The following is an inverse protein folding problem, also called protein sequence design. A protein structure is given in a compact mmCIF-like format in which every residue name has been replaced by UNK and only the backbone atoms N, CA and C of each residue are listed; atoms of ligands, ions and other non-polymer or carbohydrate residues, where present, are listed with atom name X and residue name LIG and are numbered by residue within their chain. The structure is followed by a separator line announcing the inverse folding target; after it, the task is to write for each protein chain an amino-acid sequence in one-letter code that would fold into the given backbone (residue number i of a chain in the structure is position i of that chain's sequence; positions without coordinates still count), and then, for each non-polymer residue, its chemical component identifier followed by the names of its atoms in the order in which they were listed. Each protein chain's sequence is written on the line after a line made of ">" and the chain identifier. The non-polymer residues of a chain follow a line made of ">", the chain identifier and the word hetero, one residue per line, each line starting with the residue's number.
data_IF_538329319214
#
_entry.id   IF_538329319214
#
_cell.length_a   1.000
_cell.length_b   1.000
_cell.length_c   1.000
_cell.angle_alpha   90.00
_cell.angle_beta   90.00
_cell.angle_gamma   90.00
#
_symmetry.space_group_name_H-M   'P 1'
#
loop_
_entity.id
_entity.type
_entity.pdbx_description
1 polymer ?
#
# COMPACT_ATOMS: atom_id res chain seq x y z
N UNK A 1 -19.43 -22.39 -13.15
CA UNK A 1 -19.44 -22.42 -11.81
C UNK A 1 -17.87 -23.41 -11.30
N UNK A 2 -17.72 -24.06 -12.14
CA UNK A 2 -16.05 -24.80 -11.41
C UNK A 2 -15.34 -23.85 -11.89
N UNK A 3 -14.89 -23.20 -12.94
CA UNK A 3 -13.80 -22.68 -13.42
C UNK A 3 -13.87 -21.15 -12.40
N UNK A 4 -15.16 -20.59 -11.76
CA UNK A 4 -15.09 -19.21 -10.92
C UNK A 4 -14.14 -19.78 -9.45
N UNK A 5 -15.01 -21.07 -9.21
CA UNK A 5 -14.67 -21.93 -7.56
C UNK A 5 -12.64 -21.72 -7.81
N UNK A 6 -12.09 -22.46 -8.87
CA UNK A 6 -10.75 -22.37 -9.17
C UNK A 6 -9.76 -20.91 -8.79
N UNK A 7 -10.68 -20.12 -9.71
CA UNK A 7 -10.02 -18.56 -9.49
C UNK A 7 -10.05 -17.96 -8.02
N UNK A 8 -11.18 -18.53 -7.22
CA UNK A 8 -11.31 -18.05 -6.05
C UNK A 8 -10.31 -18.41 -5.15
N UNK A 9 -10.05 -19.45 -4.77
CA UNK A 9 -9.62 -20.45 -4.56
C UNK A 9 -7.64 -20.05 -4.81
N UNK A 10 -7.26 -20.16 -6.00
CA UNK A 10 -6.02 -19.35 -6.57
C UNK A 10 -5.57 -17.78 -5.96
N UNK A 11 -7.24 -17.02 -5.75
CA UNK A 11 -6.78 -15.39 -5.12
C UNK A 11 -6.53 -15.74 -3.72
N UNK A 12 -7.66 -16.91 -3.00
CA UNK A 12 -7.34 -16.40 -1.36
C UNK A 12 -6.08 -17.32 -1.18
N UNK A 13 -5.29 -18.17 -2.04
CA UNK A 13 -3.89 -18.51 -1.90
C UNK A 13 -2.94 -17.32 -1.82
N UNK A 14 -2.95 -16.67 -3.20
CA UNK A 14 -2.43 -15.90 -3.38
C UNK A 14 -2.17 -14.72 -2.24
N UNK A 15 -3.24 -14.36 -1.65
CA UNK A 15 -3.68 -13.20 -0.99
C UNK A 15 -2.99 -13.47 0.09
N UNK A 16 -3.50 -14.64 0.91
CA UNK A 16 -2.49 -14.96 2.05
C UNK A 16 -0.84 -15.49 1.49
N UNK A 17 -0.14 -15.74 0.36
CA UNK A 17 1.07 -15.79 0.48
C UNK A 17 1.50 -14.42 0.57
N UNK A 18 0.69 -12.94 -0.40
CA UNK A 18 1.36 -11.82 -0.39
C UNK A 18 1.18 -11.45 1.28
N UNK A 19 0.01 -11.19 1.82
CA UNK A 19 0.17 -10.78 3.35
C UNK A 19 1.43 -11.43 4.15
N UNK A 20 1.37 -12.80 4.38
CA UNK A 20 2.54 -13.50 5.10
C UNK A 20 4.32 -13.58 4.77
N UNK A 21 4.36 -12.98 2.79
CA UNK A 21 5.54 -12.98 2.74
C UNK A 21 6.34 -12.64 3.01
N UNK A 22 7.01 -11.74 3.88
CA UNK A 22 7.54 -11.43 5.21
C UNK A 22 8.17 -12.07 6.23
N UNK A 23 7.05 -13.04 7.00
CA UNK A 23 7.01 -14.05 7.71
C UNK A 23 7.63 -15.35 7.21
N UNK A 24 7.12 -15.68 5.65
CA UNK A 24 7.78 -16.82 5.04
C UNK A 24 9.05 -16.32 5.09
N UNK A 25 9.50 -15.27 4.12
CA UNK A 25 10.86 -15.46 3.95
C UNK A 25 11.76 -15.24 4.63
N UNK A 26 11.36 -14.67 6.38
CA UNK A 26 12.29 -14.90 7.35
C UNK A 26 12.77 -16.37 7.78
N UNK A 27 11.64 -17.10 7.44
CA UNK A 27 11.79 -18.57 8.14
C UNK A 27 12.46 -19.61 6.85
N UNK A 28 12.55 -19.01 5.60
CA UNK A 28 12.84 -19.82 4.64
C UNK A 28 13.73 -19.02 3.68
N UNK A 29 14.97 -18.36 4.05
CA UNK A 29 15.93 -17.31 3.54
C UNK A 29 16.44 -18.10 2.32
N UNK A 30 16.30 -19.52 2.49
CA UNK A 30 17.48 -20.16 1.79
C UNK A 30 16.69 -20.05 0.01
N UNK A 31 15.31 -19.77 -0.22
CA UNK A 31 14.77 -19.59 -1.58
C UNK A 31 14.77 -17.70 -1.40
N UNK A 32 15.83 -17.21 -1.99
CA UNK A 32 16.00 -16.15 -2.69
C UNK A 32 15.16 -15.50 -3.24
N UNK A 33 14.51 -16.20 -4.45
CA UNK A 33 13.75 -16.34 -5.45
C UNK A 33 12.33 -16.00 -4.59
N UNK A 34 11.74 -16.21 -3.63
CA UNK A 34 10.83 -15.73 -3.22
C UNK A 34 10.81 -14.33 -3.02
N UNK A 35 11.63 -14.20 -2.65
CA UNK A 35 11.67 -12.11 -2.50
C UNK A 35 11.37 -11.54 -4.04
N UNK A 36 11.44 -12.05 -5.06
CA UNK A 36 11.23 -11.52 -6.08
C UNK A 36 9.71 -11.95 -7.04
N UNK A 37 8.64 -12.76 -5.86
CA UNK A 37 7.36 -13.61 -6.41
C UNK A 37 5.97 -12.36 -6.87
N UNK A 38 5.99 -11.04 -5.92
CA UNK A 38 5.53 -10.46 -6.10
C UNK A 38 5.60 -9.49 -7.71
N UNK A 39 7.31 -9.54 -8.08
CA UNK A 39 7.41 -8.68 -9.14
C UNK A 39 7.27 -9.63 -10.54
N UNK A 40 7.14 -11.31 -10.02
CA UNK A 40 7.13 -12.11 -11.35
C UNK A 40 5.99 -12.00 -11.12
N UNK A 41 4.95 -12.23 -10.80
CA UNK A 41 3.35 -12.11 -10.62
C UNK A 41 2.76 -11.09 -11.32
N UNK A 42 3.59 -9.72 -10.57
CA UNK A 42 3.33 -8.54 -11.46
C UNK A 42 3.25 -8.55 -13.03
N UNK A 43 4.33 -9.02 -13.28
CA UNK A 43 4.28 -8.97 -15.20
C UNK A 43 3.50 -10.92 -15.53
N UNK A 44 3.38 -11.39 -14.59
CA UNK A 44 1.97 -12.48 -15.21
C UNK A 44 0.70 -11.49 -15.12
N UNK A 45 0.32 -10.69 -14.68
CA UNK A 45 -0.70 -10.50 -14.34
C UNK A 45 -0.90 -9.24 -15.36
N UNK A 46 -0.21 -8.48 -15.87
CA UNK A 46 0.06 -7.25 -16.40
C UNK A 46 0.13 -8.32 -17.75
N UNK A 47 0.28 -9.44 -18.39
CA UNK A 47 0.41 -10.30 -19.70
C UNK A 47 -1.05 -10.48 -19.64
N UNK A 48 -1.17 -11.81 -18.06
CA UNK A 48 -3.17 -11.83 -18.69
C UNK A 48 -3.94 -10.41 -18.51
N UNK A 49 -4.01 -9.79 -18.20
CA UNK A 49 -4.74 -8.21 -18.32
C UNK A 49 -4.97 -7.67 -19.57
N UNK A 50 -3.55 -7.51 -20.37
CA UNK A 50 -3.79 -7.48 -21.74
C UNK A 50 -4.02 -8.30 -22.45
N UNK A 51 -4.07 -9.45 -22.89
CA UNK A 51 -4.90 -10.87 -23.03
C UNK A 51 -6.00 -10.54 -23.15
N UNK A 52 -6.62 -10.38 -21.72
CA UNK A 52 -7.93 -10.08 -21.60
C UNK A 52 -8.51 -8.57 -22.16
N UNK A 53 -8.03 -8.14 -21.70
CA UNK A 53 -8.65 -6.46 -22.80
C UNK A 53 -8.74 -6.81 -24.13
N UNK A 54 -7.56 -7.71 -24.69
CA UNK A 54 -7.43 -7.91 -26.42
C UNK A 54 -8.76 -8.53 -26.89
N UNK A 55 -9.14 -9.54 -25.39
CA UNK A 55 -10.61 -10.44 -26.28
C UNK A 55 -11.76 -9.81 -25.37
N UNK A 56 -11.80 -9.11 -24.28
CA UNK A 56 -13.42 -8.78 -23.71
C UNK A 56 -13.30 -7.02 -23.91
N UNK A 57 -13.90 -6.34 -24.37
CA UNK A 57 -14.05 -5.10 -24.15
C UNK A 57 -14.28 -4.72 -22.32
N UNK A 58 -13.20 -3.96 -22.32
CA UNK A 58 -12.99 -3.35 -20.33
C UNK A 58 -13.48 -1.85 -20.39
N UNK A 59 -14.70 -1.98 -19.51
CA UNK A 59 -15.07 -0.30 -19.28
C UNK A 59 -14.25 0.23 -17.93
N UNK A 60 -13.38 1.08 -18.31
CA UNK A 60 -12.57 1.48 -17.25
C UNK A 60 -13.20 2.85 -16.89
N UNK A 61 -13.40 2.98 -15.74
CA UNK A 61 -14.05 4.85 -15.63
C UNK A 61 -13.07 5.87 -15.98
N UNK A 62 -13.29 7.01 -16.10
CA UNK A 62 -12.64 8.30 -16.93
C UNK A 62 -11.63 8.27 -15.71
N UNK A 63 -11.67 8.24 -14.24
CA UNK A 63 -10.50 8.49 -13.43
C UNK A 63 -9.45 7.45 -13.30
N UNK A 64 -9.98 5.76 -13.81
CA UNK A 64 -8.84 4.92 -14.10
C UNK A 64 -8.27 5.28 -15.52
N UNK A 65 -9.09 5.96 -16.20
CA UNK A 65 -8.24 6.26 -17.52
C UNK A 65 -7.17 7.77 -17.13
N UNK A 66 -7.36 8.50 -16.50
CA UNK A 66 -6.34 9.35 -15.92
C UNK A 66 -5.76 8.67 -15.23
N UNK A 67 -5.50 8.21 -14.48
CA UNK A 67 -4.54 7.07 -13.41
C UNK A 67 -3.62 6.53 -14.40
N UNK A 68 -4.40 5.94 -15.45
CA UNK A 68 -3.33 5.14 -16.32
C UNK A 68 -2.33 6.03 -17.09
N UNK A 69 -2.87 7.22 -17.62
CA UNK A 69 -2.47 7.96 -18.26
C UNK A 69 -1.14 8.94 -17.65
N UNK A 70 -1.96 9.37 -15.94
CA UNK A 70 -0.38 9.59 -15.32
C UNK A 70 0.44 8.69 -14.82
N UNK A 71 -0.05 7.54 -14.43
CA UNK A 71 1.24 6.49 -14.18
C UNK A 71 2.25 6.48 -15.56
N UNK A 72 2.28 6.24 -16.51
CA UNK A 72 2.11 6.55 -18.29
C UNK A 72 3.30 7.56 -17.83
N UNK A 73 2.83 8.62 -17.25
CA UNK A 73 3.67 9.72 -17.54
C UNK A 73 4.35 10.20 -16.77
N UNK A 74 4.46 9.78 -15.41
CA UNK A 74 5.44 9.44 -14.61
C UNK A 74 6.56 8.21 -14.77
N UNK A 75 6.15 6.91 -15.86
CA UNK A 75 7.59 6.49 -15.98
C UNK A 75 7.98 6.80 -17.18
N UNK A 76 7.10 7.67 -17.57
CA UNK A 76 8.03 8.31 -18.86
C UNK A 76 8.94 9.43 -18.44
N UNK A 77 8.64 9.91 -17.54
CA UNK A 77 9.62 11.04 -17.60
C UNK A 77 10.72 10.43 -16.31
N UNK A 78 10.52 9.42 -15.65
CA UNK A 78 11.68 8.18 -14.69
C UNK A 78 12.66 7.76 -15.92
N UNK A 79 11.95 7.19 -16.68
CA UNK A 79 12.51 6.36 -18.21
C UNK A 79 13.69 7.60 -19.09
N UNK A 80 12.83 8.77 -19.35
CA UNK A 80 13.39 9.59 -20.27
C UNK A 80 14.83 9.96 -18.86
N UNK A 81 14.68 10.57 -17.89
CA UNK A 81 15.28 10.82 -16.93
C UNK A 81 16.54 9.77 -16.65
N UNK A 82 16.47 8.57 -16.66
CA UNK A 82 17.40 7.66 -17.06
C UNK A 82 18.22 7.41 -17.70
N UNK A 83 17.54 7.72 -19.14
CA UNK A 83 18.16 7.75 -20.44
C UNK A 83 19.46 8.69 -20.46
N UNK A 84 18.75 10.10 -20.44
CA UNK A 84 19.41 11.73 -20.38
C UNK A 84 20.79 11.39 -19.00
N UNK A 85 20.66 11.46 -17.82
CA UNK A 85 21.47 10.63 -16.73
C UNK A 85 21.38 9.49 -16.23
N UNK A 86 22.70 8.30 -16.98
CA UNK A 86 22.57 7.15 -16.86
C UNK A 86 23.48 6.84 -15.51
N UNK A 87 23.22 7.40 -14.19
CA UNK A 87 23.77 7.19 -12.79
C UNK A 87 23.79 5.80 -12.77
N UNK A 88 22.72 4.77 -12.89
CA UNK A 88 22.16 3.84 -12.39
C UNK A 88 22.99 3.31 -13.95
N UNK A 89 22.90 1.56 -13.77
CA UNK A 89 22.82 0.73 -14.70
C UNK A 89 21.17 0.41 -14.96
N UNK A 90 21.12 0.36 -16.66
CA UNK A 90 19.49 0.10 -17.16
C UNK A 90 19.03 -0.97 -16.58
N UNK A 91 19.25 -1.74 -15.88
CA UNK A 91 19.02 -3.09 -15.63
C UNK A 91 17.72 -2.58 -14.31
N UNK A 92 19.52 -1.93 -13.39
CA UNK A 92 18.82 -1.74 -12.14
C UNK A 92 17.83 -0.50 -12.13
N UNK A 93 17.63 0.51 -13.20
CA UNK A 93 16.93 1.21 -12.94
C UNK A 93 15.10 0.80 -13.72
N UNK A 94 15.35 -0.31 -14.41
CA UNK A 94 14.32 -0.97 -14.93
C UNK A 94 13.69 -1.92 -13.54
N UNK A 95 14.53 -2.39 -13.07
CA UNK A 95 13.87 -3.28 -12.19
C UNK A 95 13.18 -2.14 -11.25
N UNK A 96 14.04 -0.96 -10.85
CA UNK A 96 13.04 -0.23 -9.84
C UNK A 96 12.01 0.61 -10.05
N UNK A 97 11.91 0.71 -11.59
CA UNK A 97 10.55 1.60 -12.71
C UNK A 97 9.57 0.19 -12.31
N UNK A 98 9.60 -1.03 -12.30
CA UNK A 98 8.67 -1.78 -12.02
C UNK A 98 7.89 -2.16 -10.32
N UNK A 99 8.95 -2.06 -9.68
CA UNK A 99 8.50 -1.84 -8.26
C UNK A 99 7.53 -0.32 -7.97
N UNK A 100 8.19 1.23 -8.57
CA UNK A 100 7.19 2.09 -8.74
C UNK A 100 5.75 2.07 -9.03
N UNK A 101 5.06 1.12 -9.93
CA UNK A 101 4.42 0.66 -10.73
C UNK A 101 3.57 -0.42 -9.87
N UNK A 102 4.05 -1.55 -9.01
CA UNK A 102 3.72 -2.60 -8.72
C UNK A 102 2.27 -2.56 -8.34
N UNK A 103 1.68 -1.72 -7.47
CA UNK A 103 0.30 -1.48 -6.89
C UNK A 103 -0.49 -0.81 -7.80
N UNK A 104 -0.35 0.04 -8.46
CA UNK A 104 -1.34 0.08 -10.08
C UNK A 104 -1.64 -0.90 -10.92
N UNK A 105 -0.12 -1.85 -11.23
CA UNK A 105 -0.39 -2.92 -11.99
C UNK A 105 -1.22 -3.90 -11.44
N UNK A 106 -0.75 -4.11 -9.77
CA UNK A 106 -2.01 -5.20 -9.21
C UNK A 106 -3.76 -4.66 -9.68
N UNK A 107 -3.86 -3.74 -9.25
CA UNK A 107 -5.06 -2.86 -8.71
C UNK A 107 -5.68 -3.26 -10.30
N UNK A 108 -5.29 -2.36 -11.25
CA UNK A 108 -5.76 -2.56 -12.58
C UNK A 108 -6.10 -3.78 -13.71
N UNK A 109 -4.82 -5.03 -12.67
CA UNK A 109 -4.94 -6.45 -13.14
C UNK A 109 -6.33 -6.89 -12.52
N UNK A 110 -6.47 -6.36 -11.11
CA UNK A 110 -7.66 -7.61 -10.59
C UNK A 110 -9.22 -6.55 -10.80
N UNK A 111 -8.83 -5.07 -11.48
CA UNK A 111 -10.20 -4.59 -11.91
C UNK A 111 -10.63 -5.46 -13.18
N UNK A 112 -9.63 -5.62 -14.13
CA UNK A 112 -9.78 -6.43 -15.54
C UNK A 112 -10.33 -7.81 -15.76
N UNK A 113 -9.54 -8.24 -14.61
CA UNK A 113 -9.56 -9.93 -14.84
C UNK A 113 -10.85 -10.33 -13.59
N UNK A 114 -11.08 -9.73 -12.73
CA UNK A 114 -12.20 -9.81 -11.40
C UNK A 114 -13.71 -9.55 -12.16
N UNK A 115 -14.54 -10.22 -12.52
CA UNK A 115 -15.79 -9.22 -12.31
C UNK A 115 -16.50 -9.43 -11.03
N UNK A 116 -17.80 -8.65 -10.63
CA UNK A 116 -18.35 -8.57 -9.59
C UNK A 116 -18.63 -9.15 -8.79
N UNK A 117 -19.33 -10.69 -9.52
CA UNK A 117 -19.52 -12.11 -8.72
C UNK A 117 -17.81 -12.91 -8.79
N UNK A 118 -17.08 -12.47 -9.36
CA UNK A 118 -15.75 -13.14 -8.90
C UNK A 118 -15.46 -12.31 -7.47
N UNK A 119 -15.18 -11.21 -7.51
CA UNK A 119 -14.95 -10.04 -6.49
C UNK A 119 -15.82 -10.64 -5.17
N UNK A 120 -17.26 -10.89 -5.40
CA UNK A 120 -18.41 -11.20 -4.31
C UNK A 120 -17.56 -12.38 -3.58
N UNK A 121 -17.81 -13.56 -4.49
CA UNK A 121 -17.01 -14.67 -4.02
C UNK A 121 -15.50 -14.71 -3.63
N UNK A 122 -14.61 -14.10 -3.80
CA UNK A 122 -13.26 -13.81 -3.10
C UNK A 122 -13.59 -13.08 -1.93
N UNK A 123 -13.90 -12.35 -1.69
CA UNK A 123 -14.01 -11.50 -0.82
C UNK A 123 -14.58 -12.07 0.83
N UNK A 124 -16.12 -12.78 0.00
CA UNK A 124 -16.28 -13.82 0.73
C UNK A 124 -15.38 -14.88 1.34
N UNK A 125 -14.28 -15.57 0.54
CA UNK A 125 -13.56 -16.70 0.65
C UNK A 125 -12.36 -16.07 1.46
N UNK A 126 -11.80 -14.77 0.82
CA UNK A 126 -10.69 -14.54 2.04
C UNK A 126 -11.10 -14.08 3.38
N UNK A 127 -12.41 -13.57 3.23
CA UNK A 127 -12.67 -13.07 4.92
C UNK A 127 -12.64 -14.16 5.98
N UNK A 128 -13.40 -15.54 5.84
CA UNK A 128 -13.53 -16.56 6.02
C UNK A 128 -11.58 -16.51 6.95
N UNK A 129 -10.85 -16.77 5.56
CA UNK A 129 -9.64 -16.96 6.23
C UNK A 129 -9.21 -15.59 7.08
N UNK A 130 -9.24 -14.37 6.82
CA UNK A 130 -8.92 -13.19 7.91
C UNK A 130 -9.89 -13.57 9.12
N UNK A 131 -10.92 -13.81 9.32
CA UNK A 131 -11.37 -14.26 10.67
C UNK A 131 -10.22 -15.14 11.54
N UNK A 132 -10.16 -15.88 10.52
CA UNK A 132 -9.05 -17.48 11.50
C UNK A 132 -7.49 -16.60 11.97
N UNK A 133 -7.44 -15.72 11.04
CA UNK A 133 -6.11 -15.08 11.09
C UNK A 133 -6.07 -13.91 12.34
N UNK A 134 -7.20 -13.20 12.16
CA UNK A 134 -7.68 -12.48 13.23
C UNK A 134 -7.47 -13.07 14.98
N UNK A 135 -7.98 -14.21 15.10
CA UNK A 135 -8.04 -15.08 16.09
C UNK A 135 -6.40 -15.51 16.74
N UNK A 136 -6.23 -16.34 15.47
CA UNK A 136 -4.77 -16.49 16.06
C UNK A 136 -3.69 -15.41 16.11
N UNK A 137 -3.74 -14.31 15.56
CA UNK A 137 -2.56 -13.23 16.01
C UNK A 137 -2.85 -12.31 17.13
N UNK A 138 -4.80 -12.49 17.86
CA UNK A 138 -4.69 -11.93 18.91
C UNK A 138 -4.03 -13.07 20.08
N UNK A 139 -4.76 -13.82 19.54
CA UNK A 139 -3.83 -15.01 20.71
C UNK A 139 -2.47 -15.03 20.82
N UNK A 140 -1.48 -15.20 19.91
CA UNK A 140 -0.01 -14.92 19.48
C UNK A 140 -0.16 -13.53 20.40
N UNK A 141 -0.61 -12.43 20.03
CA UNK A 141 -0.48 -11.03 21.03
C UNK A 141 -0.69 -10.88 22.47
N UNK A 142 -1.54 -11.79 22.37
CA UNK A 142 -1.52 -11.74 23.91
C UNK A 142 -0.92 -12.46 24.83
N UNK A 143 -0.46 -13.85 23.81
CA UNK A 143 0.53 -14.65 24.62
C UNK A 143 1.64 -13.78 24.95
N UNK A 144 2.52 -13.20 23.98
CA UNK A 144 3.44 -12.59 23.75
C UNK A 144 3.94 -11.76 24.70
N UNK A 145 2.40 -10.93 24.80
CA UNK A 145 2.60 -10.11 26.31
C UNK A 145 1.53 -10.15 27.62
N UNK A 146 1.18 -11.21 27.66
CA UNK A 146 1.49 -11.45 29.11
C UNK A 146 2.12 -13.30 29.79
N UNK A 147 2.53 -13.53 28.94
CA UNK A 147 2.93 -14.74 28.82
C UNK A 147 4.89 -14.80 28.63
N UNK A 148 5.11 -15.98 28.53
CA UNK A 148 6.90 -16.02 27.89
C UNK A 148 7.15 -15.70 26.52
N UNK A 149 7.28 -15.29 25.88
CA UNK A 149 7.56 -14.64 24.68
C UNK A 149 8.77 -15.61 23.95
N UNK A 150 7.50 -15.98 22.93
CA UNK A 150 8.00 -16.87 21.54
C UNK A 150 8.85 -16.09 20.62
N UNK A 151 8.51 -14.58 20.37
CA UNK A 151 9.43 -14.02 19.40
C UNK A 151 9.91 -12.93 19.29
N UNK A 152 11.32 -12.14 19.25
CA UNK A 152 11.67 -11.08 19.55
C UNK A 152 10.78 -10.09 20.03
N UNK A 153 10.81 -9.28 20.55
CA UNK A 153 10.42 -8.23 21.01
C UNK A 153 11.53 -6.92 20.32
N UNK A 154 11.04 -5.63 20.23
CA UNK A 154 11.46 -4.70 19.77
C UNK A 154 12.06 -3.26 20.58
N UNK A 155 10.87 -2.45 19.85
CA UNK A 155 11.67 -1.23 20.88
C UNK A 155 10.33 -0.94 21.90
N UNK A 156 10.42 -0.04 22.96
CA UNK A 156 9.54 -0.05 24.05
C UNK A 156 8.51 1.67 22.98
N UNK A 157 7.44 1.41 23.05
CA UNK A 157 6.51 2.55 22.50
C UNK A 157 5.26 2.45 23.40
N UNK A 158 4.78 3.43 23.48
CA UNK A 158 3.03 3.61 24.68
C UNK A 158 3.29 2.59 25.68
N UNK A 159 4.50 2.96 26.12
CA UNK A 159 4.69 2.39 27.97
C UNK A 159 4.37 0.36 27.37
N UNK A 160 5.15 0.03 26.51
CA UNK A 160 5.21 -1.74 26.30
C UNK A 160 5.74 -1.87 25.45
N UNK A 161 7.04 -3.12 24.93
CA UNK A 161 7.34 -3.53 24.23
C UNK A 161 6.69 -3.78 23.02
N UNK A 162 6.93 -3.26 21.49
CA UNK A 162 6.49 -3.46 20.50
C UNK A 162 6.37 -4.77 20.15
N UNK A 163 5.01 -5.70 19.39
CA UNK A 163 5.43 -6.97 18.96
C UNK A 163 5.75 -7.00 17.54
N UNK A 164 6.49 -7.59 17.37
CA UNK A 164 6.80 -8.17 15.56
C UNK A 164 6.08 -9.25 15.23
N UNK A 165 5.81 -10.41 16.05
CA UNK A 165 5.52 -11.65 15.97
C UNK A 165 6.50 -12.48 15.44
N UNK A 166 5.41 -13.46 14.54
CA UNK A 166 6.46 -14.18 13.21
C UNK A 166 6.96 -13.06 11.80
N UNK A 167 6.61 -12.18 11.57
CA UNK A 167 7.31 -11.30 10.91
C UNK A 167 8.83 -10.26 11.23
N UNK A 168 9.85 -9.69 10.27
CA UNK A 168 10.67 -9.16 10.89
C UNK A 168 10.98 -8.25 11.82
N UNK A 169 10.09 -7.54 10.85
CA UNK A 169 9.98 -6.26 11.87
C UNK A 169 8.50 -5.69 12.39
N UNK A 170 7.78 -5.21 13.04
CA UNK A 170 6.43 -4.88 13.55
C UNK A 170 5.48 -3.99 12.38
N UNK A 171 6.56 -3.46 11.81
CA UNK A 171 5.68 -3.12 10.59
C UNK A 171 4.64 -3.74 9.84
N UNK A 172 5.54 -4.81 9.38
CA UNK A 172 4.90 -6.32 9.38
C UNK A 172 3.82 -6.41 9.56
N UNK A 173 4.09 -6.57 10.60
CA UNK A 173 2.75 -7.10 11.61
C UNK A 173 1.61 -6.11 11.79
N UNK A 174 1.62 -4.96 11.50
CA UNK A 174 0.64 -3.86 11.42
C UNK A 174 0.02 -4.07 10.40
N UNK A 175 0.88 -3.62 9.44
CA UNK A 175 0.42 -3.69 7.52
C UNK A 175 -0.39 -5.02 7.78
N UNK A 176 0.21 -6.38 7.58
CA UNK A 176 -0.45 -7.44 7.55
C UNK A 176 -1.99 -7.72 8.17
N UNK A 177 -2.04 -7.11 9.69
CA UNK A 177 -3.28 -7.12 10.21
C UNK A 177 -3.93 -6.00 10.08
N UNK A 178 -3.74 -5.08 9.63
CA UNK A 178 -4.80 -3.98 8.64
C UNK A 178 -5.13 -4.20 7.21
N UNK A 179 -4.27 -5.42 6.47
CA UNK A 179 -4.43 -5.76 5.20
C UNK A 179 -5.96 -6.69 5.56
N UNK A 180 -5.93 -7.70 6.17
CA UNK A 180 -6.85 -8.65 6.74
C UNK A 180 -8.05 -7.97 7.17
N UNK A 181 -8.44 -6.36 7.83
CA UNK A 181 -9.30 -5.94 8.11
C UNK A 181 -10.36 -6.28 7.20
N UNK A 182 -9.71 -4.99 6.03
CA UNK A 182 -10.03 -4.67 4.93
C UNK A 182 -11.25 -5.22 3.93
N UNK A 183 -10.96 -6.82 3.89
CA UNK A 183 -11.62 -7.68 3.23
C UNK A 183 -13.47 -7.64 3.89
N UNK A 184 -12.70 -7.83 5.71
CA UNK A 184 -13.91 -7.90 6.24
C UNK A 184 -14.63 -6.81 6.38
N UNK A 185 -14.17 -5.36 5.88
CA UNK A 185 -15.14 -4.32 6.00
C UNK A 185 -15.87 -4.03 4.76
N UNK A 186 -15.05 -4.56 3.54
CA UNK A 186 -15.75 -4.93 1.89
C UNK A 186 -17.27 -5.99 2.59
N UNK A 187 -16.59 -7.22 3.10
CA UNK A 187 -17.82 -8.08 3.20
C UNK A 187 -19.23 -7.61 3.90
N UNK A 188 -19.34 -6.24 4.60
CA UNK A 188 -20.28 -6.13 5.21
C UNK A 188 -20.88 -5.45 4.27
N UNK A 189 -20.81 -5.04 3.04
CA UNK A 189 -21.38 -4.59 2.00
C UNK A 189 -22.05 -5.60 1.26
N UNK A 190 -21.89 -7.15 1.20
CA UNK A 190 -22.56 -8.08 0.84
C UNK A 190 -23.44 -8.59 1.73
N UNK A 191 -23.50 -8.43 2.62
CA UNK A 191 -24.62 -8.97 3.83
C UNK A 191 -24.55 -8.21 5.02
N UNK A 192 -25.86 -7.37 4.98
CA UNK A 192 -26.31 -6.30 5.80
C UNK A 192 -27.19 -6.93 6.94
N UNK A 193 -27.43 -8.08 6.81
CA UNK A 193 -27.95 -8.40 8.02
C UNK A 193 -27.00 -8.82 9.28
N UNK A 194 -25.88 -9.70 9.34
CA UNK A 194 -25.42 -10.72 9.98
C UNK A 194 -24.16 -10.03 10.24
N UNK A 195 -23.82 -8.97 9.90
CA UNK A 195 -22.40 -8.26 10.22
C UNK A 195 -21.99 -7.93 11.51
N UNK A 196 -22.66 -8.13 12.18
CA UNK A 196 -22.11 -7.78 14.01
C UNK A 196 -20.88 -8.44 13.90
N UNK A 197 -20.56 -9.96 13.37
CA UNK A 197 -19.77 -10.82 13.90
C UNK A 197 -18.31 -9.74 13.06
N UNK A 198 -18.51 -9.53 12.07
CA UNK A 198 -17.23 -8.70 11.45
C UNK A 198 -16.48 -7.73 12.14
N UNK A 199 -17.58 -7.12 12.69
CA UNK A 199 -16.50 -5.72 13.48
C UNK A 199 -16.23 -6.47 14.21
N UNK A 200 -16.70 -7.40 15.57
CA UNK A 200 -15.39 -8.15 16.36
C UNK A 200 -14.12 -8.47 16.12
N UNK A 201 -13.83 -9.24 14.88
CA UNK A 201 -12.75 -9.92 14.21
C UNK A 201 -11.92 -8.30 13.40
N UNK A 202 -12.63 -7.25 12.55
CA UNK A 202 -11.73 -6.26 12.67
C UNK A 202 -11.24 -5.08 13.98
N UNK A 203 -12.25 -5.38 14.80
CA UNK A 203 -11.47 -4.85 16.47
C UNK A 203 -10.27 -5.67 16.75
N UNK A 204 -10.46 -6.73 16.77
CA UNK A 204 -9.68 -8.14 16.91
C UNK A 204 -7.88 -7.34 16.09
N UNK A 205 -8.17 -7.26 15.06
CA UNK A 205 -7.38 -6.81 14.02
C UNK A 205 -6.89 -5.68 14.04
N UNK A 206 -7.33 -4.45 14.73
CA UNK A 206 -6.87 -3.42 15.04
C UNK A 206 -6.46 -3.18 16.65
N UNK A 207 -6.68 -3.90 17.04
CA UNK A 207 -6.02 -4.72 18.89
C UNK A 207 -4.43 -5.16 18.08
N UNK A 208 -4.49 -6.00 17.00
CA UNK A 208 -3.03 -6.55 17.14
C UNK A 208 -2.05 -5.56 15.76
N UNK A 209 -2.91 -4.45 15.77
CA UNK A 209 -2.41 -3.27 14.68
C UNK A 209 -1.70 -2.60 16.06
N UNK A 210 -2.44 -2.04 16.71
CA UNK A 210 -2.15 -1.32 17.91
C UNK A 210 -0.78 -1.85 19.00
N UNK A 211 -0.86 -3.21 19.04
CA UNK A 211 0.16 -4.19 19.92
C UNK A 211 1.70 -3.78 18.48
N UNK A 212 1.50 -3.44 17.90
CA UNK A 212 2.30 -3.13 16.76
C UNK A 212 3.53 -2.49 17.40
N UNK A 213 2.76 -1.38 17.94
CA UNK A 213 3.34 0.12 18.41
C UNK A 213 3.95 0.57 17.52
N UNK A 214 3.52 0.85 16.23
CA UNK A 214 3.43 1.80 15.09
C UNK A 214 2.55 2.88 14.90
N UNK A 215 3.50 3.90 15.22
CA UNK A 215 2.81 5.05 15.59
C UNK A 215 1.68 5.50 14.49
N UNK A 216 2.36 5.65 13.32
CA UNK A 216 1.34 5.51 11.47
C UNK A 216 0.52 4.44 11.60
N UNK A 217 0.76 3.42 12.11
CA UNK A 217 -0.55 2.44 11.73
C UNK A 217 -1.70 2.68 12.73
N UNK A 218 -0.85 2.77 14.44
CA UNK A 218 -2.38 3.37 15.04
C UNK A 218 -3.15 4.49 14.26
N UNK A 219 -2.17 5.50 13.88
CA UNK A 219 -2.88 7.00 13.49
C UNK A 219 -4.20 6.23 12.12
N UNK A 220 -3.30 5.36 11.52
CA UNK A 220 -4.52 4.94 10.07
C UNK A 220 -5.60 4.22 10.64
N UNK A 221 -4.95 3.01 11.70
CA UNK A 221 -6.51 3.09 12.47
C UNK A 221 -7.66 3.41 13.15
N UNK A 222 -6.67 4.77 13.30
CA UNK A 222 -7.91 6.50 14.64
C UNK A 222 -8.69 6.85 12.88
N UNK A 223 -8.25 6.77 12.03
CA UNK A 223 -8.67 7.44 11.02
C UNK A 223 -9.57 6.54 10.06
N UNK A 224 -9.29 5.62 10.02
CA UNK A 224 -10.39 4.50 9.39
C UNK A 224 -11.55 4.30 10.41
N UNK A 225 -11.18 4.34 11.52
CA UNK A 225 -12.25 4.30 13.14
C UNK A 225 -12.84 5.47 12.75
N UNK A 226 -12.34 6.83 12.72
CA UNK A 226 -13.34 7.89 12.20
C UNK A 226 -14.58 8.06 11.09
N UNK A 227 -13.83 7.32 9.78
CA UNK A 227 -14.13 7.70 9.06
C UNK A 227 -15.56 6.50 8.82
N UNK A 228 -15.88 5.42 9.58
CA UNK A 228 -16.43 4.19 9.88
C UNK A 228 -17.91 5.80 10.78
N UNK A 229 -17.09 5.89 11.59
CA UNK A 229 -18.03 6.92 12.65
C UNK A 229 -18.75 7.85 11.86
N UNK A 230 -17.80 8.37 10.98
CA UNK A 230 -18.45 9.75 10.19
C UNK A 230 -19.56 9.14 9.11
N UNK A 231 -19.48 8.12 8.48
CA UNK A 231 -20.16 7.69 7.01
C UNK A 231 -21.00 6.41 7.43
N UNK A 232 -20.79 5.48 8.45
CA UNK A 232 -21.84 4.09 8.84
C UNK A 232 -22.52 4.69 10.09
N UNK A 233 -22.09 4.99 11.13
CA UNK A 233 -22.78 5.56 12.27
C UNK A 233 -23.63 6.92 12.16
N UNK A 234 -22.74 7.96 11.84
CA UNK A 234 -23.51 9.55 11.89
C UNK A 234 -24.35 9.08 10.32
N UNK A 235 -24.25 8.80 9.11
CA UNK A 235 -24.88 8.67 8.24
C UNK A 235 -24.18 10.13 7.20
N UNK A 236 -23.23 10.54 7.88
CA UNK A 236 -23.09 12.21 7.11
C UNK A 236 -22.44 11.75 5.78
N UNK A 237 -23.20 12.68 4.91
CA UNK A 237 -22.66 12.45 3.47
C UNK A 237 -21.51 13.83 2.64
N UNK A 238 -21.63 14.47 4.15
CA UNK A 238 -20.74 15.96 3.42
C UNK A 238 -19.39 15.18 3.65
N UNK A 239 -18.98 15.17 1.96
CA UNK A 239 -17.18 14.80 1.47
C UNK A 239 -16.60 16.08 2.16
N UNK A 240 -16.90 17.14 2.14
CA UNK A 240 -15.89 18.64 2.84
C UNK A 240 -15.53 18.56 4.31
N UNK A 241 -16.83 17.93 5.03
CA UNK A 241 -16.82 17.90 6.65
C UNK A 241 -15.93 16.74 6.75
N UNK A 242 -15.93 15.30 5.77
CA UNK A 242 -15.48 14.34 6.08
C UNK A 242 -13.61 14.47 5.97
N UNK A 243 -13.19 15.03 4.64
CA UNK A 243 -11.96 15.53 4.43
C UNK A 243 -11.33 16.31 5.70
N UNK A 244 -12.67 17.09 5.72
CA UNK A 244 -11.46 17.80 6.99
C UNK A 244 -10.97 17.37 8.39
N UNK A 245 -12.32 17.15 8.93
CA UNK A 245 -11.79 15.72 10.36
C UNK A 245 -10.80 14.74 10.05
N UNK A 246 -11.33 14.36 8.86
CA UNK A 246 -10.13 13.31 8.55
C UNK A 246 -8.70 14.04 8.62
N UNK A 247 -8.74 14.78 8.20
CA UNK A 247 -7.27 16.08 7.84
C UNK A 247 -6.71 16.47 9.08
N UNK A 248 -7.88 16.88 10.07
CA UNK A 248 -7.70 17.28 11.59
C UNK A 248 -6.55 15.99 11.92
N UNK A 249 -7.67 15.09 12.10
CA UNK A 249 -7.19 13.73 13.19
C UNK A 249 -5.83 13.26 12.50
N UNK A 250 -5.46 13.39 11.30
CA UNK A 250 -4.37 12.64 10.63
C UNK A 250 -3.49 13.78 10.84
N UNK A 251 -3.06 15.00 11.34
CA UNK A 251 -2.54 15.76 11.77
C UNK A 251 -2.62 15.89 13.18
N UNK A 252 -3.47 16.07 13.74
CA UNK A 252 -3.57 15.66 15.12
C UNK A 252 -2.56 14.43 15.97
N UNK A 253 -2.92 13.47 15.00
CA UNK A 253 -2.35 12.23 15.71
C UNK A 253 -0.94 11.55 14.78
N UNK A 254 -0.44 12.40 13.42
CA UNK A 254 0.49 12.24 13.19
C UNK A 254 1.35 13.48 13.48
N UNK A 255 0.95 14.68 14.26
CA UNK A 255 1.51 16.25 14.62
C UNK A 255 2.75 15.59 15.79
N UNK A 256 2.58 14.70 16.59
CA UNK A 256 3.87 14.26 17.74
C UNK A 256 4.93 13.49 16.65
N UNK A 257 4.79 12.86 15.74
CA UNK A 257 5.51 11.93 14.85
C UNK A 257 5.64 12.88 13.85
N UNK A 258 5.23 13.92 13.23
CA UNK A 258 5.60 15.18 12.21
C UNK A 258 6.45 15.75 13.02
N UNK A 259 5.95 16.15 14.56
CA UNK A 259 6.96 17.38 15.49
C UNK A 259 8.32 16.64 15.65
N UNK A 260 8.16 15.20 16.02
CA UNK A 260 9.50 14.19 17.01
C UNK A 260 9.92 14.10 14.86
N UNK A 261 9.78 13.66 14.04
CA UNK A 261 10.52 13.76 12.42
C UNK A 261 10.56 14.80 11.55
N UNK A 262 10.28 15.76 11.89
CA UNK A 262 10.70 16.95 11.18
C UNK A 262 11.07 18.23 11.61
N UNK A 263 10.74 18.70 13.33
CA UNK A 263 10.82 19.70 14.15
C UNK A 263 11.93 19.58 15.26
N UNK A 264 11.86 18.39 16.01
CA UNK A 264 12.72 18.22 17.25
C UNK A 264 13.73 17.96 16.90
N UNK A 265 14.45 19.21 17.07
CA UNK A 265 16.16 19.64 16.90
C UNK A 265 17.30 18.21 17.72
N UNK A 266 16.49 17.21 17.77
CA UNK A 266 17.96 15.96 18.30
C UNK A 266 18.72 15.75 17.48
N UNK A 267 20.06 16.13 17.44
CA UNK A 267 20.74 16.40 16.71
C UNK A 267 21.54 15.43 15.98
N UNK A 268 20.99 14.14 16.65
CA UNK A 268 21.94 12.69 16.90
C UNK A 268 20.43 11.79 16.11
N UNK A 269 20.87 11.04 15.20
CA UNK A 269 19.83 10.34 14.12
C UNK A 269 18.61 10.32 13.18
N UNK A 270 18.16 9.44 13.11
CA UNK A 270 16.80 8.71 12.09
C UNK A 270 16.12 10.67 11.59
N UNK A 271 16.09 11.64 12.42
CA UNK A 271 14.73 12.69 12.02
C UNK A 271 15.87 13.58 11.04
N UNK A 272 17.28 13.97 11.27
CA UNK A 272 18.45 14.87 10.41
C UNK A 272 18.41 14.53 8.89
N UNK A 273 18.49 12.60 9.18
CA UNK A 273 18.66 12.00 7.78
C UNK A 273 17.33 12.31 7.29
N UNK A 274 16.02 12.03 7.22
CA UNK A 274 14.80 12.62 6.58
C UNK A 274 14.46 13.71 5.91
N UNK A 275 15.18 14.79 7.23
CA UNK A 275 14.91 16.18 6.14
C UNK A 275 15.96 16.22 4.97
N UNK A 276 17.44 16.11 5.35
CA UNK A 276 18.42 15.51 4.87
C UNK A 276 17.57 15.16 2.98
N UNK A 277 17.15 13.76 3.31
CA UNK A 277 16.90 12.72 2.18
C UNK A 277 15.66 14.30 1.40
N UNK A 278 14.63 14.73 1.89
CA UNK A 278 13.96 15.25 1.16
C UNK A 278 14.42 16.66 0.86
N UNK A 279 15.49 17.21 1.07
CA UNK A 279 16.14 18.84 1.11
C UNK A 279 17.23 17.76 -0.33
N UNK A 280 18.11 17.12 -0.10
CA UNK A 280 18.60 16.37 -1.21
C UNK A 280 18.07 15.55 -2.75
N UNK A 281 16.89 15.23 -2.45
CA UNK A 281 16.09 15.03 -3.48
C UNK A 281 15.82 16.48 -4.06
N UNK A 282 15.01 17.51 -3.46
CA UNK A 282 14.53 18.89 -4.50
C UNK A 282 15.86 19.30 -4.69
N UNK A 283 17.26 19.15 -4.36
CA UNK A 283 18.65 19.34 -5.12
C UNK A 283 18.50 18.69 -6.24
N UNK A 284 18.26 17.39 -6.26
CA UNK A 284 18.80 16.32 -7.60
C UNK A 284 17.51 16.91 -8.66
N UNK A 285 16.28 17.24 -8.39
CA UNK A 285 15.16 17.67 -9.05
C UNK A 285 15.27 18.44 -9.42
N UNK A 286 15.83 19.86 -8.86
CA UNK A 286 16.15 21.30 -9.26
C UNK A 286 17.46 20.94 -10.58
N UNK A 287 18.30 20.25 -9.79
CA UNK A 287 19.92 20.19 -10.60
C UNK A 287 19.25 19.53 -12.50
N UNK A 288 18.30 18.29 -11.95
CA UNK A 288 17.99 18.05 -13.36
C UNK A 288 16.62 18.29 -13.72
N UNK A 289 16.18 19.07 -13.16
CA UNK A 289 15.04 20.17 -14.88
C UNK A 289 15.09 20.14 -15.70
N UNK A 290 13.99 19.70 -16.26
CA UNK A 290 12.84 18.91 -15.92
C UNK A 290 12.70 17.87 -15.11
N UNK A 291 13.54 16.89 -15.37
CA UNK A 291 13.59 15.32 -14.81
C UNK A 291 14.52 15.58 -13.61
N UNK A 292 14.20 13.93 -12.86
CA UNK A 292 14.97 13.75 -11.67
C UNK A 292 16.32 13.02 -12.44
N UNK A 293 17.27 12.34 -11.25
CA UNK A 293 18.18 11.19 -11.43
C UNK A 293 17.78 10.29 -11.90
N UNK A 294 16.99 10.05 -12.44
CA UNK A 294 16.41 8.56 -12.89
C UNK A 294 16.08 7.26 -11.86
N UNK A 295 15.32 6.35 -12.24
CA UNK A 295 15.05 5.30 -11.71
C UNK A 295 16.50 4.61 -10.87
N UNK A 296 16.30 3.71 -9.52
CA UNK A 296 16.92 2.85 -8.75
C UNK A 296 17.84 4.22 -8.39
N UNK A 297 18.18 5.63 -8.74
CA UNK A 297 19.37 6.62 -8.30
C UNK A 297 18.87 7.01 -6.74
N UNK A 298 17.93 7.30 -5.80
CA UNK A 298 17.54 8.06 -4.66
C UNK A 298 16.30 7.39 -4.15
N UNK A 299 16.71 6.89 -2.82
CA UNK A 299 15.56 6.78 -1.62
C UNK A 299 14.62 5.32 -2.18
N UNK A 300 15.20 4.81 -2.89
CA UNK A 300 14.46 3.52 -3.39
C UNK A 300 15.43 2.23 -2.62
N UNK A 301 15.09 1.15 -2.40
CA UNK A 301 15.42 0.09 -2.14
C UNK A 301 17.05 -0.39 -3.10
N UNK A 302 16.42 -0.55 -4.63
CA UNK A 302 17.54 -0.92 -5.35
C UNK A 302 18.57 0.32 -5.33
N UNK A 303 18.43 1.42 -5.28
CA UNK A 303 19.40 2.89 -4.76
C UNK A 303 20.15 1.92 -3.75
N UNK A 304 19.22 1.52 -2.48
CA UNK A 304 20.19 1.29 -1.42
C UNK A 304 20.68 0.22 -1.40
N UNK A 305 20.48 -1.04 -2.06
CA UNK A 305 20.99 -2.42 -1.92
C UNK A 305 22.21 -2.14 -3.00
N UNK A 306 22.60 -1.06 -3.21
CA UNK A 306 22.74 -1.10 -5.00
C UNK A 306 24.54 -0.04 -4.66
N UNK A 307 23.85 0.74 -3.54
CA UNK A 307 24.42 2.02 -3.03
C UNK A 307 24.74 3.33 -4.36
N UNK A 308 24.05 3.34 -4.66
CA UNK A 308 23.73 4.27 -5.67
C UNK A 308 24.92 6.02 -5.44
N UNK A 309 25.54 5.93 -6.95
CA UNK A 309 26.43 6.85 -6.99
C UNK A 309 26.27 8.10 -6.90
N UNK A 310 25.06 8.68 -6.54
CA UNK A 310 24.67 9.54 -6.19
C UNK A 310 24.71 10.01 -4.56
N UNK A 311 25.05 8.76 -3.94
CA UNK A 311 24.90 9.24 -2.50
C UNK A 311 26.35 9.16 -2.53
N UNK A 312 27.51 8.97 -2.68
CA UNK A 312 28.60 9.40 -2.32
C UNK A 312 28.93 11.15 -2.73
N UNK A 313 28.18 11.28 -3.89
CA UNK A 313 28.20 12.90 -4.39
C UNK A 313 27.69 13.55 -3.27
N UNK A 314 26.47 12.81 -2.14
CA UNK A 314 26.00 13.70 -1.14
C UNK A 314 26.61 13.36 -0.14
N UNK A 315 27.94 12.44 0.09
CA UNK A 315 29.13 12.57 1.42
C UNK A 315 27.88 11.52 2.20
N UNK A 316 26.77 10.44 2.01
CA UNK A 316 25.90 9.33 2.69
C UNK A 316 26.89 8.66 3.19
N UNK A 317 28.13 8.14 2.33
CA UNK A 317 28.82 7.31 2.49
C UNK A 317 29.51 7.20 4.34
N UNK A 318 29.66 8.81 4.82
CA UNK A 318 30.29 9.42 6.15
C UNK A 318 29.21 9.38 6.67
N UNK A 319 27.61 8.97 6.91
CA UNK A 319 27.47 8.77 7.76
C UNK A 319 26.21 7.83 8.11
N UNK A 320 26.27 7.69 9.60
CA UNK A 320 26.03 6.58 10.16
C UNK A 320 24.26 5.86 9.91
N UNK A 321 24.17 4.81 9.15
CA UNK A 321 22.84 4.09 8.81
C UNK A 321 22.13 4.42 7.37
N UNK A 322 23.35 5.28 6.68
CA UNK A 322 23.30 5.57 5.35
C UNK A 322 24.40 5.26 4.69
N UNK A 323 25.85 4.88 5.05
CA UNK A 323 26.79 4.31 4.81
C UNK A 323 26.40 3.27 3.95
N UNK A 324 27.44 2.59 2.81
CA UNK A 324 27.14 1.12 1.87
C UNK A 324 27.28 -0.37 3.09
N UNK A 325 28.07 0.21 3.98
CA UNK A 325 28.08 -1.04 5.09
C UNK A 325 26.77 -1.75 6.34
N UNK A 326 25.98 -0.06 6.02
CA UNK A 326 24.53 0.08 6.72
C UNK A 326 23.65 1.15 6.50
N UNK A 327 23.10 0.93 5.16
CA UNK A 327 21.87 1.50 4.76
C UNK A 327 20.87 1.43 5.66
N UNK A 328 20.38 1.77 6.65
CA UNK A 328 19.17 1.09 7.14
C UNK A 328 18.14 2.45 6.87
N UNK A 329 18.60 3.55 6.77
CA UNK A 329 18.00 5.00 6.83
C UNK A 329 17.52 5.43 5.43
N UNK A 330 18.39 5.03 4.33
CA UNK A 330 17.73 5.43 2.84
C UNK A 330 16.83 5.35 2.47
N UNK A 331 15.70 4.23 2.65
CA UNK A 331 14.41 4.04 2.22
C UNK A 331 13.92 4.55 3.21
N UNK A 332 13.79 4.94 4.59
CA UNK A 332 12.45 5.40 5.41
C UNK A 332 11.91 6.58 4.68
N UNK A 333 11.86 6.93 3.76
CA UNK A 333 10.84 7.91 3.06
C UNK A 333 10.51 7.43 1.75
N UNK A 334 9.27 8.44 2.02
CA UNK A 334 8.55 7.79 0.27
C UNK A 334 8.67 8.88 -0.63
N UNK A 335 8.19 10.01 -0.41
CA UNK A 335 8.11 11.22 -1.28
C UNK A 335 9.56 11.62 -2.12
N UNK A 336 11.33 11.57 -1.63
CA UNK A 336 12.04 11.66 -2.10
C UNK A 336 12.50 10.79 -2.75
N UNK A 337 12.19 9.69 -2.90
CA UNK A 337 12.15 8.78 -4.01
C UNK A 337 11.54 9.28 -5.06
N UNK A 338 10.13 9.41 -5.23
CA UNK A 338 9.62 9.86 -6.21
C UNK A 338 10.39 11.77 -6.75
N UNK A 339 10.60 12.50 -6.01
CA UNK A 339 11.11 13.82 -6.73
C UNK A 339 12.53 13.57 -7.09
N UNK A 340 13.31 12.65 -6.55
CA UNK A 340 14.66 12.55 -6.85
C UNK A 340 14.66 12.02 -7.97
N UNK A 341 13.85 10.49 -8.31
CA UNK A 341 14.16 10.11 -9.69
C UNK A 341 13.69 10.38 -10.27
N UNK A 342 12.34 11.07 -10.26
CA UNK A 342 11.60 11.90 -11.59
C UNK A 342 11.69 12.71 -11.41
N UNK A 343 11.84 13.77 -10.98
CA UNK A 343 11.56 15.52 -10.73
C UNK A 343 10.43 15.70 -10.37
N UNK A 344 10.01 16.82 -10.81
CA UNK A 344 8.73 17.72 -9.95
C UNK A 344 7.35 17.28 -10.85
N UNK A 345 7.88 16.93 -12.39
CA UNK A 345 6.86 16.69 -12.94
C UNK A 345 6.40 14.87 -12.76
N UNK A 346 7.38 14.28 -12.50
CA UNK A 346 6.68 13.23 -12.14
C UNK A 346 6.33 12.76 -11.06
N UNK A 347 6.70 13.66 -9.53
CA UNK A 347 6.03 13.65 -8.22
C UNK A 347 4.19 14.58 -8.73
N UNK A 348 4.13 15.43 -9.69
CA UNK A 348 2.77 15.36 -9.95
C UNK A 348 1.81 14.65 -10.28
N UNK A 349 2.57 13.91 -11.91
CA UNK A 349 2.02 12.72 -11.87
C UNK A 349 1.25 12.15 -11.07
N UNK A 350 2.75 11.29 -10.36
CA UNK A 350 2.59 10.51 -9.45
C UNK A 350 1.51 10.85 -8.41
N UNK A 351 1.45 12.48 -7.83
CA UNK A 351 0.31 12.60 -6.72
C UNK A 351 -1.01 12.78 -7.08
N UNK A 352 -1.46 12.92 -8.96
CA UNK A 352 -2.79 12.53 -9.79
C UNK A 352 -2.90 11.13 -9.43
N UNK A 353 -2.19 10.17 -9.62
CA UNK A 353 -2.47 8.41 -9.30
C UNK A 353 -3.04 8.36 -7.90
N UNK A 354 -2.61 9.15 -6.86
CA UNK A 354 -3.24 9.30 -5.51
C UNK A 354 -4.52 9.81 -5.14
N UNK A 355 -4.56 10.95 -6.03
CA UNK A 355 -5.41 11.25 -5.91
C UNK A 355 -6.81 10.60 -6.43
N UNK A 356 -6.37 10.33 -7.72
CA UNK A 356 -7.26 8.99 -8.57
C UNK A 356 -7.96 8.14 -7.42
N UNK A 357 -6.99 7.13 -6.45
CA UNK A 357 -7.78 6.44 -6.01
C UNK A 357 -8.80 7.12 -4.84
N UNK A 358 -8.32 8.12 -3.69
CA UNK A 358 -8.96 9.14 -3.41
C UNK A 358 -10.73 9.48 -3.99
N UNK A 359 -10.07 10.14 -5.10
CA UNK A 359 -11.71 10.22 -5.81
C UNK A 359 -12.66 8.80 -6.16
N UNK A 360 -11.94 7.70 -6.30
CA UNK A 360 -12.39 6.29 -6.58
C UNK A 360 -13.21 6.34 -5.24
N UNK A 361 -12.38 6.42 -4.62
CA UNK A 361 -13.04 6.39 -3.02
C UNK A 361 -14.42 6.91 -2.31
N UNK A 362 -14.07 8.28 -2.62
CA UNK A 362 -15.30 9.02 -2.43
C UNK A 362 -16.96 8.99 -3.32
N UNK A 363 -16.17 8.74 -4.51
CA UNK A 363 -17.49 8.05 -5.20
C UNK A 363 -18.02 6.74 -5.02
N UNK A 364 -17.26 6.17 -4.06
CA UNK A 364 -17.99 5.22 -2.99
C UNK A 364 -19.34 5.56 -2.28
N UNK A 365 -18.84 6.52 -1.60
CA UNK A 365 -19.82 7.07 -0.28
C UNK A 365 -21.46 6.86 -0.45
N UNK A 366 -21.52 7.32 -2.45
CA UNK A 366 -22.90 7.47 -2.65
C UNK A 366 -23.88 6.15 -3.03
N UNK A 367 -22.82 5.22 -3.22
CA UNK A 367 -22.95 3.99 -3.39
C UNK A 367 -23.42 2.81 -2.08
N UNK A 368 -21.84 2.78 -1.63
CA UNK A 368 -22.27 2.02 -0.23
C UNK A 368 -20.95 2.28 0.72
N UNK A 369 -21.35 2.72 1.86
CA UNK A 369 -21.08 2.95 2.58
C UNK A 369 -19.86 2.32 3.47
N UNK A 370 -19.82 0.95 3.47
CA UNK A 370 -19.12 -0.13 3.50
C UNK A 370 -17.61 -0.08 2.69
N UNK A 371 -18.22 0.29 1.80
CA UNK A 371 -17.02 0.23 0.59
C UNK A 371 -16.72 1.10 0.79
N UNK A 372 -16.90 2.22 0.72
CA UNK A 372 -16.47 3.43 1.35
C UNK A 372 -15.41 3.25 2.21
N UNK A 373 -15.52 3.24 2.92
CA UNK A 373 -15.04 3.02 4.31
C UNK A 373 -13.73 2.58 4.18
N UNK A 374 -13.92 0.83 3.40
CA UNK A 374 -12.71 -0.10 3.34
C UNK A 374 -11.71 0.74 2.31
N UNK A 375 -12.30 1.53 0.92
CA UNK A 375 -11.62 1.99 0.07
C UNK A 375 -11.10 3.28 0.87
N UNK A 376 -11.49 4.38 1.24
CA UNK A 376 -10.62 5.59 1.77
C UNK A 376 -9.60 4.72 2.82
N UNK A 377 -10.02 3.86 3.83
CA UNK A 377 -9.11 3.40 4.42
C UNK A 377 -7.83 3.05 4.24
N UNK A 378 -7.93 1.57 3.42
CA UNK A 378 -6.77 1.81 2.55
C UNK A 378 -5.94 3.10 2.03
N UNK A 379 -6.55 3.87 1.29
CA UNK A 379 -5.72 5.29 0.69
C UNK A 379 -5.12 5.94 2.01
N UNK A 380 -5.93 6.14 3.13
CA UNK A 380 -5.16 6.80 4.02
C UNK A 380 -4.04 6.17 4.67
N UNK A 381 -4.41 4.82 4.82
CA UNK A 381 -2.97 3.92 5.43
C UNK A 381 -1.84 4.25 4.62
N UNK A 382 -1.76 4.24 3.28
CA UNK A 382 -1.04 4.84 2.65
C UNK A 382 -0.13 5.91 3.02
N UNK A 383 -0.89 6.54 2.50
CA UNK A 383 -0.66 8.07 2.51
C UNK A 383 -0.11 8.49 4.33
N UNK A 384 -0.11 8.26 4.91
CA UNK A 384 0.09 8.23 6.65
C UNK A 384 1.17 7.39 6.68
N UNK A 385 0.97 6.21 5.82
CA UNK A 385 2.74 5.23 5.84
C UNK A 385 3.27 5.95 5.26
N UNK A 386 3.04 6.90 3.81
CA UNK A 386 4.35 7.57 3.31
C UNK A 386 4.81 8.32 3.86
N UNK A 387 4.40 9.18 4.95
CA UNK A 387 5.62 10.25 5.97
C UNK A 387 6.90 9.59 6.17
N UNK A 388 7.18 8.19 6.70
CA UNK A 388 8.28 7.84 7.06
C UNK A 388 8.56 6.47 6.56
N UNK A 389 8.01 5.92 5.28
CA UNK A 389 8.15 4.53 4.86
C UNK A 389 8.20 4.59 3.21
N UNK A 390 8.57 3.73 2.41
CA UNK A 390 8.09 3.61 0.92
C UNK A 390 6.58 2.90 0.70
N UNK A 391 6.19 3.40 1.27
CA UNK A 391 4.61 2.40 1.59
C UNK A 391 4.09 2.28 0.23
N UNK A 392 3.84 2.74 -0.84
CA UNK A 392 3.52 2.63 -2.09
C UNK A 392 3.98 1.73 -2.60
N UNK A 393 5.75 1.63 -2.82
CA UNK A 393 6.53 0.85 -3.29
C UNK A 393 6.76 -0.25 -2.79
N UNK A 394 6.35 -0.66 -1.26
CA UNK A 394 6.59 -2.29 -0.83
C UNK A 394 5.21 -3.16 -1.43
N UNK A 395 5.85 -4.31 -1.26
CA UNK A 395 5.21 -5.83 -1.85
C UNK A 395 3.94 -5.47 -0.97
N UNK A 396 3.94 -5.32 -0.07
CA UNK A 396 2.63 -5.15 0.90
C UNK A 396 1.62 -4.40 0.50
N UNK A 397 1.64 -3.34 -0.40
CA UNK A 397 1.21 -2.34 -0.47
C UNK A 397 -0.15 -2.80 -2.02
N UNK A 398 0.54 -3.86 -2.12
CA UNK A 398 0.09 -4.28 -3.84
C UNK A 398 -1.40 -5.34 -3.29
N UNK A 399 -1.18 -5.94 -2.36
CA UNK A 399 -1.97 -6.44 -1.55
C UNK A 399 -3.13 -5.79 -1.22
N UNK A 400 -2.79 -4.80 -0.59
CA UNK A 400 -4.12 -3.71 -0.22
C UNK A 400 -4.92 -3.04 -1.52
N UNK A 401 -3.72 -3.24 -2.47
CA UNK A 401 -4.81 -2.46 -4.26
C UNK A 401 -5.25 -3.38 -4.88
N UNK A 402 -4.72 -4.67 -4.19
CA UNK A 402 -5.58 -5.95 -4.78
C UNK A 402 -7.20 -6.19 -4.27
N UNK A 403 -7.20 -5.79 -3.00
CA UNK A 403 -8.54 -5.88 -1.99
C UNK A 403 -9.20 -4.17 -2.75
N UNK A 404 -8.76 -3.40 -2.91
CA UNK A 404 -9.02 -2.06 -3.54
C UNK A 404 -10.01 -2.32 -4.37
N UNK A 405 -9.30 -3.02 -5.44
CA UNK A 405 -9.56 -3.61 -7.39
C UNK A 405 -11.22 -4.04 -6.64
N UNK A 406 -11.07 -5.05 -6.36
CA UNK A 406 -12.24 -6.31 -6.07
C UNK A 406 -13.58 -5.42 -5.30
N UNK A 407 -12.84 -4.27 -4.15
CA UNK A 407 -14.19 -3.38 -3.68
C UNK A 407 -14.03 -2.22 -4.65
N UNK A 408 -13.75 -2.10 -5.93
CA UNK A 408 -14.75 -1.17 -6.78
C UNK A 408 -15.04 -2.07 -7.50
N UNK A 409 -14.88 -3.25 -8.20
CA UNK A 409 -15.88 -3.89 -8.54
C UNK A 409 -17.24 -4.89 -8.02
N UNK A 410 -17.20 -4.58 -6.81
CA UNK A 410 -18.42 -5.11 -6.21
C UNK A 410 -19.42 -3.91 -6.75
N UNK A 411 -18.79 -2.66 -7.15
CA UNK A 411 -19.80 -1.26 -6.81
C UNK A 411 -20.18 -0.89 -8.18
N UNK A 412 -18.96 -1.11 -9.79
CA UNK A 412 -19.45 -0.31 -10.92
C UNK A 412 -18.99 -1.85 -11.78
N UNK A 413 -18.52 -2.91 -11.47
CA UNK A 413 -18.51 -3.91 -12.48
C UNK A 413 -17.59 -3.78 -13.26
N UNK A 414 -17.23 -4.65 -14.09
CA UNK A 414 -15.87 -4.54 -15.25
C UNK A 414 -16.49 -4.80 -16.49
N UNK A 415 -17.64 -5.55 -16.65
CA UNK A 415 -18.41 -5.67 -17.71
C UNK A 415 -19.76 -5.13 -17.85
N UNK A 416 -20.67 -4.50 -18.50
CA UNK A 416 -21.71 -4.68 -19.33
C UNK A 416 -21.99 -5.86 -20.11
N UNK A 417 -22.71 -7.16 -19.05
CA UNK A 417 -23.94 -8.11 -19.76
C UNK A 417 -24.09 -7.43 -20.95
N UNK A 418 -24.20 -8.12 -21.87
CA UNK A 418 -24.62 -7.82 -23.02
C UNK A 418 -26.28 -7.85 -22.56
N UNK A 419 -26.77 -7.06 -22.44
CA UNK A 419 -28.57 -6.46 -22.35
C UNK A 419 -29.05 -7.57 -23.29
N UNK A 420 -29.97 -8.88 -22.71
CA UNK A 420 -30.47 -10.10 -23.66
C UNK A 420 -31.57 -8.93 -24.39
N UNK A 421 -30.74 -8.72 -25.74
CA UNK A 421 -32.67 -7.96 -25.97
C UNK A 421 -33.11 -9.12 -26.17
N UNK A 422 -34.26 -8.86 -25.64
CA UNK A 422 -35.51 -9.90 -25.40
C UNK A 422 -35.96 -10.15 -26.88
N UNK A 423 -35.83 -11.12 -27.34
CA UNK A 423 -36.67 -11.47 -28.60
C UNK A 423 -37.82 -11.89 -28.54
N UNK A 424 -38.98 -10.83 -28.43
CA UNK A 424 -40.38 -10.59 -28.16
C UNK A 424 -40.28 -10.29 -29.85
N UNK A 425 -40.51 -11.48 -30.26
CA UNK A 425 -41.24 -11.90 -31.49
C UNK A 425 -41.91 -13.04 -31.23
#
# INVERSE_FOLDING_TARGET
>A
MKARKIKTFVFVILFLFLVFQQAILLRVPQIGLLSYTDEALMCVLLVLSVLHMLRHPVRLMKIEQVMIAMILLFLGFGVLSTLINPVQGLFLSAADAMVCIRFVVFYLAFRVLAGAEDAKMTIHAVSVCCRIAAVVLTLLALHEFFLTPWFPKFDVRFGFETLQLMFPHPTYLAFAAFTLAVPLMLRMSIRSLKCRRDFFYIALLFFVTFMSGRSKAVGAVACSILIWLLFVVLKNRSKLFIALAGAVLAFAVGWNSLADYYITNDQEGAYAIRIMMHRDAATLAKNFFPFGAGFGTFGSAVAADHYSPVYYAFGYDGIWGMAPTRSDYLCDTFWPIVLGETGWIGTIAFGIVVVCFLLISFRAVDKDRYIAWALLSVVVYELISSIAETSFFNPASSVLFIVFALGVNLMFGTYEEPVKVAQEI
#
